data_IF_184831856138
#
_entry.id   IF_184831856138
#
_cell.length_a   1.000
_cell.length_b   1.000
_cell.length_c   1.000
_cell.angle_alpha   90.00
_cell.angle_beta   90.00
_cell.angle_gamma   90.00
#
_symmetry.space_group_name_H-M   'P 1'
#
loop_
_entity.id
_entity.type
_entity.pdbx_description
1 polymer ?
#
# COMPACT_ATOMS: atom_id res chain seq x y z
N UNK A 1 2.51 -12.09 44.37
CA UNK A 1 3.63 -12.23 43.05
C UNK A 1 3.25 -13.34 42.13
N UNK A 2 2.41 -14.54 42.48
CA UNK A 2 2.18 -15.21 40.95
C UNK A 2 1.49 -14.54 39.98
N UNK A 3 0.42 -13.67 39.74
CA UNK A 3 -0.14 -12.82 39.22
C UNK A 3 0.64 -12.57 37.56
N UNK A 4 1.99 -11.73 38.03
CA UNK A 4 2.80 -10.37 37.46
C UNK A 4 3.51 -11.59 36.13
N UNK A 5 3.43 -13.46 36.73
CA UNK A 5 4.57 -13.96 35.64
C UNK A 5 3.53 -14.35 34.60
N UNK A 6 2.26 -14.41 34.90
CA UNK A 6 1.08 -14.66 34.12
C UNK A 6 0.38 -13.76 33.02
N UNK A 7 0.59 -12.93 33.86
CA UNK A 7 0.57 -11.05 32.89
C UNK A 7 1.16 -11.06 31.50
N UNK A 8 2.78 -11.09 32.26
CA UNK A 8 3.30 -10.68 31.34
C UNK A 8 3.06 -10.96 29.43
N UNK A 9 3.57 -12.64 29.22
CA UNK A 9 3.00 -13.43 28.24
C UNK A 9 1.60 -13.16 27.97
N UNK A 10 0.22 -12.93 28.24
CA UNK A 10 -0.80 -12.56 27.87
C UNK A 10 -0.86 -10.73 27.14
N UNK A 11 0.36 -10.35 27.59
CA UNK A 11 0.33 -8.48 27.44
C UNK A 11 1.16 -8.68 26.04
N UNK A 12 2.44 -9.26 26.18
CA UNK A 12 3.56 -9.86 25.19
C UNK A 12 2.31 -10.26 24.24
N UNK A 13 1.35 -11.47 23.93
CA UNK A 13 0.78 -11.99 23.22
C UNK A 13 -0.44 -10.95 22.33
N UNK A 14 -1.31 -10.45 23.29
CA UNK A 14 -2.23 -9.43 22.79
C UNK A 14 -1.42 -8.13 22.35
N UNK A 15 -0.27 -7.55 23.05
CA UNK A 15 0.58 -6.77 21.72
C UNK A 15 0.77 -7.43 20.88
N UNK A 16 1.68 -8.07 20.49
CA UNK A 16 2.01 -9.09 19.10
C UNK A 16 1.27 -9.22 18.02
N UNK A 17 0.37 -9.74 18.70
CA UNK A 17 -0.96 -10.31 17.64
C UNK A 17 -2.11 -9.31 17.35
N UNK A 18 -2.07 -8.44 18.28
CA UNK A 18 -3.80 -8.10 17.81
C UNK A 18 -3.61 -6.14 17.68
N UNK A 19 -2.91 -5.75 19.06
CA UNK A 19 -1.96 -4.12 18.67
C UNK A 19 -1.27 -4.05 17.81
N UNK A 20 0.36 -4.30 17.73
CA UNK A 20 0.70 -4.23 16.46
C UNK A 20 0.47 -4.59 15.16
N UNK A 21 -0.15 -5.58 14.42
CA UNK A 21 -1.01 -6.13 13.64
C UNK A 21 -1.66 -5.16 13.05
N UNK A 22 -2.77 -4.28 13.83
CA UNK A 22 -3.39 -3.81 14.13
C UNK A 22 -2.79 -2.11 13.62
N UNK A 23 -2.01 -1.84 14.56
CA UNK A 23 -1.39 -0.49 13.87
C UNK A 23 -0.32 -0.26 12.47
N UNK A 24 0.05 -1.59 12.34
CA UNK A 24 0.78 -1.73 10.92
C UNK A 24 0.24 -1.70 9.57
N UNK A 25 -0.94 -2.31 9.95
CA UNK A 25 -2.18 -2.05 8.63
C UNK A 25 -2.77 -0.97 8.37
N UNK A 26 -3.11 0.01 9.76
CA UNK A 26 -3.24 1.34 9.65
C UNK A 26 -1.97 2.64 9.34
N UNK A 27 -0.68 1.84 9.71
CA UNK A 27 0.68 2.85 8.95
C UNK A 27 0.77 2.26 7.38
N UNK A 28 0.37 0.83 6.56
CA UNK A 28 0.15 0.65 5.10
C UNK A 28 -0.65 1.52 4.53
N UNK A 29 -2.02 1.40 5.11
CA UNK A 29 -2.87 1.92 4.47
C UNK A 29 -2.23 3.63 4.23
N UNK A 30 -2.48 4.23 5.42
CA UNK A 30 -1.64 5.96 5.31
C UNK A 30 -0.94 5.69 3.94
N UNK A 31 0.07 4.75 4.29
CA UNK A 31 1.38 5.01 3.02
C UNK A 31 0.69 4.91 1.68
N UNK A 32 0.08 3.88 1.56
CA UNK A 32 -0.40 3.27 0.29
C UNK A 32 -1.19 4.46 -0.92
N UNK A 33 -1.90 5.30 0.52
CA UNK A 33 -3.01 6.33 0.45
C UNK A 33 -1.89 7.48 -0.20
N UNK A 34 -0.54 7.74 0.68
CA UNK A 34 0.38 8.56 0.24
C UNK A 34 1.09 8.25 -1.28
N UNK A 35 1.02 6.92 -1.19
CA UNK A 35 1.74 7.02 -2.42
C UNK A 35 1.21 6.73 -3.67
N UNK A 36 -0.20 6.71 -2.99
CA UNK A 36 -1.21 6.94 -4.60
C UNK A 36 -1.58 8.14 -5.18
N UNK A 37 -1.21 9.09 -4.34
CA UNK A 37 -1.42 10.80 -4.41
C UNK A 37 -0.62 11.00 -4.66
N UNK A 38 0.97 10.55 -4.45
CA UNK A 38 2.23 11.02 -5.28
C UNK A 38 2.27 10.85 -6.75
N UNK A 39 1.67 9.50 -7.11
CA UNK A 39 1.51 8.99 -8.50
C UNK A 39 0.54 9.61 -9.24
N UNK A 40 -0.39 10.54 -8.66
CA UNK A 40 -1.30 11.22 -9.19
C UNK A 40 -2.42 10.62 -9.73
N UNK A 41 -2.49 8.85 -9.42
CA UNK A 41 -3.62 7.88 -9.91
C UNK A 41 -5.13 8.29 -9.47
N UNK A 42 -5.36 8.97 -8.70
CA UNK A 42 -6.70 9.45 -8.84
C UNK A 42 -7.01 10.52 -9.68
N UNK A 43 -6.33 11.12 -9.87
CA UNK A 43 -6.23 12.39 -11.15
C UNK A 43 -6.52 11.87 -12.33
N UNK A 44 -5.76 10.68 -12.76
CA UNK A 44 -5.39 10.65 -14.22
C UNK A 44 -6.75 9.45 -13.98
N UNK A 45 -6.85 8.65 -13.36
CA UNK A 45 -8.60 7.82 -13.70
C UNK A 45 -9.88 8.65 -13.45
N UNK A 46 -9.62 10.36 -13.09
CA UNK A 46 -10.96 10.74 -13.24
C UNK A 46 -11.01 11.92 -13.96
N UNK A 47 -9.61 11.76 -14.92
CA UNK A 47 -9.47 12.50 -15.66
C UNK A 47 -9.65 11.14 -16.90
N UNK A 48 -9.66 10.47 -16.72
CA UNK A 48 -9.15 9.16 -18.31
C UNK A 48 -9.63 9.57 -19.30
N UNK A 49 -10.91 10.29 -20.09
CA UNK A 49 -11.58 10.50 -21.13
C UNK A 49 -10.91 11.90 -21.46
N UNK A 50 -10.48 12.69 -20.58
CA UNK A 50 -10.08 14.14 -20.75
C UNK A 50 -8.76 13.98 -21.47
N UNK A 51 -8.96 15.01 -22.59
CA UNK A 51 -6.99 15.24 -23.10
C UNK A 51 -5.82 15.73 -22.37
N UNK A 52 -4.70 15.22 -22.27
CA UNK A 52 -3.90 15.94 -21.48
C UNK A 52 -3.53 17.58 -21.72
N UNK A 53 -3.63 17.60 -23.06
CA UNK A 53 -3.57 19.17 -23.39
C UNK A 53 -4.74 19.52 -24.25
N UNK A 54 -5.74 20.54 -23.57
CA UNK A 54 -7.28 21.17 -23.91
C UNK A 54 -6.36 21.47 -25.82
N UNK A 55 -7.55 21.51 -26.70
CA UNK A 55 -6.76 21.83 -27.98
C UNK A 55 -8.45 22.56 -28.40
N UNK A 56 -8.37 23.72 -29.27
CA UNK A 56 -9.95 24.45 -29.04
C UNK A 56 -10.55 24.14 -30.93
N UNK A 57 -9.14 23.76 -31.88
CA UNK A 57 -9.42 23.35 -32.64
C UNK A 57 -10.30 21.49 -33.54
N UNK A 58 -11.13 21.76 -34.00
CA UNK A 58 -12.24 20.72 -33.97
C UNK A 58 -12.00 19.68 -34.21
N UNK A 59 -11.20 19.79 -35.68
CA UNK A 59 -10.00 18.40 -35.91
C UNK A 59 -9.39 17.83 -35.14
N UNK A 60 -8.58 18.55 -34.33
CA UNK A 60 -7.87 18.37 -33.43
C UNK A 60 -8.03 17.56 -31.71
N UNK A 61 -9.31 18.04 -31.55
CA UNK A 61 -9.75 17.92 -30.24
C UNK A 61 -9.96 15.85 -29.91
N UNK A 62 -10.59 15.19 -30.88
CA UNK A 62 -10.69 13.77 -31.29
C UNK A 62 -9.19 13.10 -31.19
N UNK A 63 -8.23 13.52 -31.52
CA UNK A 63 -6.82 12.86 -31.60
C UNK A 63 -5.96 13.10 -30.51
N UNK A 64 -6.81 14.75 -29.21
CA UNK A 64 -5.58 14.75 -28.49
C UNK A 64 -6.58 14.47 -27.06
N UNK A 65 -8.10 13.58 -27.24
CA UNK A 65 -8.48 13.22 -26.20
C UNK A 65 -7.73 11.06 -26.68
N UNK A 66 -7.91 10.89 -27.84
CA UNK A 66 -7.11 9.85 -28.12
C UNK A 66 -5.89 9.49 -27.44
N UNK A 67 -5.10 10.66 -27.59
CA UNK A 67 -3.52 10.85 -27.18
C UNK A 67 -3.54 10.61 -25.94
N UNK A 68 -4.62 11.31 -25.08
CA UNK A 68 -4.63 11.14 -24.01
C UNK A 68 -5.00 10.17 -23.10
N UNK A 69 -6.01 9.41 -23.49
CA UNK A 69 -6.05 8.13 -22.82
C UNK A 69 -5.45 7.15 -23.15
N UNK A 70 -4.23 7.09 -24.25
CA UNK A 70 -3.33 6.40 -24.45
C UNK A 70 -2.53 6.45 -23.15
N UNK A 71 -1.43 7.81 -23.00
CA UNK A 71 -0.69 8.21 -22.34
C UNK A 71 -0.87 8.06 -21.01
N UNK A 72 -2.30 8.13 -21.03
CA UNK A 72 -2.72 8.09 -19.35
C UNK A 72 -3.27 6.44 -18.82
N UNK A 73 -3.56 5.91 -19.81
CA UNK A 73 -3.04 4.34 -20.04
C UNK A 73 -1.83 3.81 -19.39
N UNK A 74 -0.75 4.18 -20.15
CA UNK A 74 0.77 3.37 -19.49
C UNK A 74 0.81 4.05 -18.38
N UNK A 75 0.82 5.43 -18.22
CA UNK A 75 0.94 5.72 -16.72
C UNK A 75 0.59 5.10 -15.94
N UNK A 76 -1.04 5.38 -15.48
CA UNK A 76 -1.99 4.19 -14.66
C UNK A 76 -1.45 2.79 -14.92
N UNK A 77 -0.64 2.16 -15.83
CA UNK A 77 -0.36 1.01 -15.38
C UNK A 77 1.47 0.73 -15.12
N UNK A 78 2.02 1.68 -15.34
CA UNK A 78 2.91 2.28 -14.46
C UNK A 78 3.06 2.33 -12.76
N UNK A 79 1.65 3.17 -12.91
CA UNK A 79 1.50 3.44 -11.48
C UNK A 79 1.08 2.06 -10.35
N UNK A 80 0.17 1.59 -11.07
CA UNK A 80 -0.39 0.50 -10.49
C UNK A 80 0.96 -0.81 -10.39
N UNK A 81 1.84 -0.97 -11.37
CA UNK A 81 3.00 -1.71 -10.92
C UNK A 81 3.68 -1.52 -9.90
N UNK A 82 3.93 0.14 -9.66
CA UNK A 82 4.83 0.43 -8.47
C UNK A 82 4.05 0.54 -6.91
N UNK A 83 2.78 0.05 -7.01
CA UNK A 83 1.76 0.39 -5.76
C UNK A 83 1.85 -0.98 -5.49
N UNK A 84 1.55 -1.88 -6.54
CA UNK A 84 1.85 -3.81 -6.42
C UNK A 84 3.02 -4.02 -5.84
N UNK A 85 4.12 -3.35 -6.30
CA UNK A 85 5.84 -4.02 -5.65
C UNK A 85 5.91 -3.71 -4.16
N UNK A 86 4.91 -2.18 -4.01
CA UNK A 86 4.97 -1.46 -2.42
C UNK A 86 4.29 -3.11 -1.72
N UNK A 87 2.69 -3.12 -2.24
CA UNK A 87 1.98 -4.15 -1.00
C UNK A 87 2.57 -5.11 -0.96
N UNK A 88 3.43 -5.53 -2.25
CA UNK A 88 4.09 -6.85 -1.69
C UNK A 88 5.15 -6.90 -1.09
N UNK A 89 5.99 -5.75 -0.86
CA UNK A 89 7.19 -5.39 0.21
C UNK A 89 6.54 -5.50 1.65
N UNK A 90 5.42 -4.86 1.52
CA UNK A 90 4.39 -4.58 2.95
C UNK A 90 4.11 -6.16 3.03
N UNK A 91 3.28 -6.65 2.85
CA UNK A 91 3.30 -8.13 2.61
C UNK A 91 4.52 -8.83 3.56
N UNK A 92 5.39 -9.04 3.07
CA UNK A 92 6.83 -9.46 3.66
C UNK A 92 6.97 -8.74 4.70
N UNK A 93 6.91 -7.68 4.86
CA UNK A 93 7.18 -7.24 6.10
C UNK A 93 6.53 -7.58 7.46
N UNK A 94 5.06 -7.58 6.71
CA UNK A 94 3.98 -8.50 7.55
C UNK A 94 4.14 -9.80 8.21
N UNK A 95 4.69 -10.43 7.52
CA UNK A 95 4.90 -11.77 7.38
C UNK A 95 5.92 -12.21 8.34
N UNK A 96 7.55 -11.02 8.09
CA UNK A 96 8.59 -11.39 9.04
C UNK A 96 8.32 -10.75 10.51
N UNK A 97 6.93 -9.82 10.43
CA UNK A 97 6.93 -9.20 11.96
C UNK A 97 6.25 -10.22 12.32
N UNK A 98 4.79 -10.72 11.91
CA UNK A 98 4.15 -11.73 12.97
C UNK A 98 5.19 -13.32 13.30
N UNK A 99 6.08 -13.37 12.04
CA UNK A 99 7.11 -14.74 12.19
C UNK A 99 8.22 -14.53 13.56
N UNK A 100 8.41 -13.50 13.76
CA UNK A 100 9.59 -12.95 14.74
C UNK A 100 9.80 -13.42 16.04
N UNK A 101 8.41 -13.66 16.60
CA UNK A 101 7.85 -13.90 17.84
C UNK A 101 8.23 -15.28 17.97
N UNK A 102 7.45 -16.33 16.92
CA UNK A 102 7.47 -17.58 16.83
C UNK A 102 9.09 -17.99 16.76
N UNK A 103 10.17 -17.29 15.89
CA UNK A 103 11.48 -17.80 15.66
C UNK A 103 12.29 -17.61 17.01
N UNK A 104 11.71 -16.57 18.08
CA UNK A 104 12.47 -15.84 19.12
C UNK A 104 11.52 -17.06 19.88
N UNK A 105 10.47 -17.51 20.35
CA UNK A 105 10.28 -18.46 21.27
C UNK A 105 11.29 -20.01 20.79
N UNK A 106 11.40 -20.32 19.41
CA UNK A 106 11.86 -21.68 19.38
C UNK A 106 13.46 -21.41 19.14
N UNK A 107 14.00 -20.23 19.13
CA UNK A 107 15.25 -20.14 19.84
C UNK A 107 15.84 -20.22 20.80
N UNK A 108 14.74 -19.56 21.74
CA UNK A 108 14.90 -19.78 23.42
C UNK A 108 15.07 -20.90 24.10
N UNK A 109 13.70 -21.78 23.29
CA UNK A 109 13.43 -23.15 24.11
C UNK A 109 13.35 -23.89 22.77
N UNK A 110 14.71 -24.44 22.87
CA UNK A 110 15.05 -25.71 21.39
C UNK A 110 14.69 -26.68 21.50
#
# INVERSE_FOLDING_TARGET
MPAFAVWIPIQFFLFWFIEAPKGLILYFVSLNKAVSKLLSLGLFLGTFFKPLKNEYRSGLVGFSILMGVVVKSILITADLLILLSFVAIEAVFVILFIGFPIVLIRMLFP
#
